data_IF_218590517860
#
_entry.id   IF_218590517860
#
_cell.length_a   1.000
_cell.length_b   1.000
_cell.length_c   1.000
_cell.angle_alpha   90.00
_cell.angle_beta   90.00
_cell.angle_gamma   90.00
#
_symmetry.space_group_name_H-M   'P 1'
#
loop_
_entity.id
_entity.type
_entity.pdbx_description
1 polymer ?
#
# COMPACT_ATOMS: atom_id res chain seq x y z
N UNK A 1 16.73 4.64 18.58
CA UNK A 1 16.25 3.26 17.40
C UNK A 1 15.62 2.33 17.91
N UNK A 2 14.55 2.14 17.38
CA UNK A 2 13.83 0.70 17.71
C UNK A 2 14.38 -0.65 17.34
N UNK A 3 14.31 -1.61 18.54
CA UNK A 3 15.52 -2.85 18.26
C UNK A 3 14.22 -3.69 17.46
N UNK A 4 14.88 -4.51 16.52
CA UNK A 4 14.65 -5.45 15.99
C UNK A 4 14.88 -6.59 15.56
N UNK A 5 14.41 -7.50 15.35
CA UNK A 5 15.21 -9.34 14.90
C UNK A 5 15.89 -9.21 13.46
N UNK A 6 15.79 -8.21 12.93
CA UNK A 6 16.95 -7.71 11.51
C UNK A 6 17.42 -8.61 10.76
N UNK A 7 18.57 -8.94 12.32
CA UNK A 7 19.69 -9.92 11.66
C UNK A 7 19.33 -11.52 11.46
N UNK A 8 18.33 -11.77 12.01
CA UNK A 8 17.32 -13.08 11.69
C UNK A 8 16.72 -12.97 10.60
N UNK A 9 16.53 -12.37 9.80
CA UNK A 9 15.75 -12.06 9.02
C UNK A 9 16.05 -12.39 7.59
N UNK A 10 15.58 -13.88 6.91
CA UNK A 10 16.32 -14.35 5.68
C UNK A 10 16.03 -13.10 4.25
N UNK A 11 17.08 -12.92 3.37
CA UNK A 11 16.54 -12.41 2.17
C UNK A 11 16.31 -13.21 0.96
N UNK A 12 15.14 -13.33 0.32
CA UNK A 12 14.96 -14.43 -0.99
C UNK A 12 14.42 -13.55 -2.00
N UNK A 13 14.17 -13.76 -3.29
CA UNK A 13 14.31 -13.33 -4.33
C UNK A 13 12.77 -13.95 -4.71
N UNK A 14 12.23 -13.19 -5.30
CA UNK A 14 10.49 -13.31 -6.02
C UNK A 14 10.84 -12.59 -6.60
N UNK A 15 9.71 -13.13 -8.21
CA UNK A 15 9.72 -13.11 -9.24
C UNK A 15 8.37 -12.84 -9.55
N UNK A 16 7.60 -11.61 -10.56
CA UNK A 16 7.12 -11.27 -10.96
C UNK A 16 6.98 -10.87 -12.29
N UNK A 17 5.86 -10.26 -13.13
CA UNK A 17 6.09 -9.64 -14.88
C UNK A 17 4.74 -8.41 -14.70
N UNK A 18 5.13 -7.84 -15.46
CA UNK A 18 3.84 -6.86 -15.48
C UNK A 18 2.46 -7.53 -15.61
N UNK A 19 1.25 -7.31 -14.91
CA UNK A 19 0.20 -7.69 -14.83
C UNK A 19 -0.62 -6.74 -16.19
N UNK A 20 -1.36 -7.17 -17.33
CA UNK A 20 -2.13 -6.21 -17.68
C UNK A 20 -3.16 -5.34 -17.33
N UNK A 21 -3.52 -3.85 -18.02
CA UNK A 21 -4.90 -3.56 -17.38
C UNK A 21 -6.07 -4.46 -17.42
N UNK A 22 -6.68 -4.23 -16.64
CA UNK A 22 -8.21 -4.56 -16.10
C UNK A 22 -8.89 -3.77 -17.06
N UNK A 23 -10.03 -4.18 -17.71
CA UNK A 23 -11.38 -3.39 -17.97
C UNK A 23 -12.61 -3.20 -17.21
N UNK A 24 -12.97 -2.02 -16.75
CA UNK A 24 -14.48 -1.94 -15.96
C UNK A 24 -15.14 -3.24 -16.18
N UNK A 25 -15.36 -4.44 -15.74
CA UNK A 25 -16.44 -5.24 -15.40
C UNK A 25 -18.20 -4.79 -16.40
N UNK A 26 -18.45 -4.66 -17.23
CA UNK A 26 -19.82 -4.04 -17.28
C UNK A 26 -21.18 -4.85 -16.36
N UNK A 27 -20.84 -5.46 -16.15
CA UNK A 27 -21.57 -6.34 -14.74
C UNK A 27 -21.31 -5.64 -13.46
N UNK A 28 -20.73 -5.43 -13.31
CA UNK A 28 -19.99 -4.86 -11.63
C UNK A 28 -20.55 -3.45 -11.45
N UNK A 29 -20.58 -2.66 -12.81
CA UNK A 29 -20.70 -1.53 -12.78
C UNK A 29 -22.19 -0.61 -13.18
N UNK A 30 -23.47 -1.36 -12.32
CA UNK A 30 -24.40 -1.24 -12.53
C UNK A 30 -24.84 0.45 -12.90
N UNK A 31 -25.29 0.33 -14.41
CA UNK A 31 -25.50 1.32 -15.31
C UNK A 31 -25.78 2.64 -14.53
N UNK A 32 -27.17 2.19 -13.93
CA UNK A 32 -27.63 3.71 -12.83
C UNK A 32 -26.93 4.63 -12.41
N UNK A 33 -26.09 4.36 -11.62
CA UNK A 33 -25.20 4.55 -11.07
C UNK A 33 -24.02 5.64 -10.85
N UNK A 34 -23.33 5.14 -11.92
CA UNK A 34 -22.19 5.03 -12.36
C UNK A 34 -21.91 5.08 -14.39
N UNK A 35 -22.71 6.12 -14.92
CA UNK A 35 -21.59 6.78 -16.13
C UNK A 35 -21.00 7.29 -16.16
N UNK A 36 -20.80 7.69 -14.73
CA UNK A 36 -18.98 8.28 -14.75
C UNK A 36 -17.87 7.08 -14.63
N UNK A 37 -17.94 5.93 -14.04
CA UNK A 37 -17.15 4.55 -13.74
C UNK A 37 -17.13 4.09 -15.21
N UNK A 38 -18.08 3.94 -16.10
CA UNK A 38 -17.56 3.81 -17.35
C UNK A 38 -16.76 4.17 -18.00
N UNK A 39 -16.36 5.04 -17.74
CA UNK A 39 -15.14 6.17 -19.05
C UNK A 39 -14.26 6.40 -18.18
N UNK A 40 -13.56 5.66 -17.00
CA UNK A 40 -12.62 5.76 -16.65
C UNK A 40 -11.83 4.01 -17.10
N UNK A 41 -10.46 4.27 -16.20
CA UNK A 41 -9.26 3.05 -16.42
C UNK A 41 -9.43 2.61 -15.00
N UNK A 42 -9.16 1.66 -14.99
CA UNK A 42 -8.88 0.70 -13.72
C UNK A 42 -7.63 0.27 -13.31
N UNK A 43 -7.39 -0.80 -12.53
CA UNK A 43 -6.06 -1.12 -11.83
C UNK A 43 -5.44 -1.61 -13.45
N UNK A 44 -4.22 -2.26 -13.05
CA UNK A 44 -3.53 -2.73 -13.70
C UNK A 44 -2.56 -2.42 -14.85
N UNK A 45 -1.30 -2.77 -15.62
CA UNK A 45 -0.71 -2.29 -16.63
C UNK A 45 0.35 -1.38 -15.82
N UNK A 46 1.08 -0.35 -16.79
CA UNK A 46 1.55 0.65 -16.47
C UNK A 46 1.23 2.11 -16.68
N UNK A 47 0.87 2.91 -15.27
CA UNK A 47 0.61 4.12 -15.00
C UNK A 47 1.66 5.33 -15.34
N UNK A 48 1.59 5.74 -16.52
CA UNK A 48 2.76 6.79 -16.62
C UNK A 48 3.05 8.13 -15.77
N UNK A 49 1.41 8.84 -15.74
CA UNK A 49 1.43 9.91 -15.29
C UNK A 49 1.27 10.02 -13.43
N UNK A 50 0.81 9.16 -12.98
CA UNK A 50 1.08 9.15 -11.32
C UNK A 50 1.59 8.06 -10.57
N UNK A 51 2.14 8.75 -9.67
CA UNK A 51 3.55 7.86 -8.95
C UNK A 51 3.10 8.10 -7.13
N UNK A 52 3.66 7.20 -6.70
CA UNK A 52 4.10 7.73 -4.84
C UNK A 52 4.33 9.21 -4.86
N UNK A 53 3.07 9.87 -3.84
CA UNK A 53 3.24 11.23 -3.82
C UNK A 53 2.56 12.49 -4.66
N UNK A 54 1.61 11.78 -5.54
CA UNK A 54 1.02 12.31 -6.24
C UNK A 54 -0.67 11.74 -5.40
N UNK A 55 -1.91 13.30 -5.85
CA UNK A 55 -3.44 12.85 -5.47
C UNK A 55 -3.79 11.54 -5.83
N UNK A 56 -4.41 11.03 -5.26
CA UNK A 56 -4.96 9.92 -5.27
C UNK A 56 -6.37 10.14 -5.32
N UNK A 57 -7.09 11.66 -4.84
CA UNK A 57 -8.43 11.55 -5.23
C UNK A 57 -9.09 12.21 -6.45
N UNK A 58 -10.46 11.93 -6.71
CA UNK A 58 -10.74 12.72 -7.49
C UNK A 58 -10.06 12.36 -9.46
N UNK A 59 -9.57 11.46 -9.24
CA UNK A 59 -9.13 11.03 -10.65
C UNK A 59 -10.00 10.34 -11.72
N UNK A 60 -9.79 10.66 -12.79
CA UNK A 60 -10.96 9.51 -13.79
C UNK A 60 -10.23 7.88 -13.45
N UNK A 61 -10.35 7.27 -12.33
CA UNK A 61 -9.57 5.87 -12.47
C UNK A 61 -10.79 5.36 -10.98
N UNK A 62 -10.44 3.89 -11.56
CA UNK A 62 -11.21 3.03 -10.29
C UNK A 62 -10.06 2.10 -9.94
N UNK A 63 -9.90 2.25 -8.60
CA UNK A 63 -9.06 1.78 -8.08
C UNK A 63 -7.58 2.21 -8.99
N UNK A 64 -7.20 2.81 -9.32
CA UNK A 64 -5.90 3.85 -10.11
C UNK A 64 -4.65 3.22 -9.23
N UNK A 65 -3.83 2.14 -9.85
CA UNK A 65 -2.52 1.91 -9.23
C UNK A 65 -1.62 2.83 -9.71
N UNK A 66 -0.79 3.33 -8.93
CA UNK A 66 0.27 3.99 -9.26
C UNK A 66 1.76 3.35 -9.74
N UNK A 67 2.26 3.88 -10.88
CA UNK A 67 3.36 3.05 -11.32
C UNK A 67 3.17 2.12 -12.01
N UNK A 68 4.04 0.73 -11.86
CA UNK A 68 4.12 -0.92 -12.57
C UNK A 68 2.89 -1.26 -11.58
N UNK A 69 1.74 -2.27 -12.16
CA UNK A 69 1.22 -3.43 -11.72
C UNK A 69 2.28 -4.69 -12.12
N UNK A 70 2.21 -5.85 -11.02
CA UNK A 70 2.71 -6.78 -11.30
C UNK A 70 2.05 -7.81 -10.50
N UNK A 71 2.31 -9.04 -10.92
CA UNK A 71 1.75 -10.32 -10.29
C UNK A 71 2.70 -11.26 -11.03
N UNK A 72 2.78 -12.82 -10.12
CA UNK A 72 3.53 -13.84 -10.81
C UNK A 72 1.88 -14.55 -11.55
N UNK A 73 2.14 -15.36 -12.79
CA UNK A 73 1.31 -15.88 -13.44
C UNK A 73 1.58 -17.11 -13.58
N UNK A 74 2.85 -18.15 -12.75
CA UNK A 74 3.03 -19.17 -12.91
C UNK A 74 2.03 -19.93 -12.29
N UNK A 75 1.50 -19.49 -10.99
CA UNK A 75 0.34 -20.23 -10.40
C UNK A 75 -0.18 -19.00 -9.32
N UNK A 76 -0.99 -19.72 -8.53
CA UNK A 76 -1.45 -18.54 -7.27
C UNK A 76 -0.44 -19.48 -6.45
N UNK A 77 0.14 -20.10 -6.10
CA UNK A 77 0.71 -20.57 -5.17
C UNK A 77 2.36 -19.60 -5.37
N UNK A 78 2.41 -19.26 -6.49
CA UNK A 78 3.79 -18.33 -6.62
C UNK A 78 3.20 -17.07 -6.24
N UNK A 79 2.67 -16.82 -7.44
CA UNK A 79 1.88 -15.18 -7.16
C UNK A 79 1.39 -15.02 -5.12
N UNK A 80 0.73 -15.55 -4.55
CA UNK A 80 0.71 -15.81 -2.85
C UNK A 80 2.15 -15.79 -2.27
N UNK A 81 3.40 -16.64 -2.95
CA UNK A 81 5.03 -15.86 -2.33
C UNK A 81 4.98 -14.66 -2.73
N UNK A 82 4.71 -14.50 -4.41
CA UNK A 82 5.09 -12.95 -4.63
C UNK A 82 4.60 -11.75 -3.60
N UNK A 83 3.58 -11.45 -3.44
CA UNK A 83 2.69 -11.02 -2.33
C UNK A 83 3.23 -10.93 -1.14
N UNK A 84 2.94 -12.21 0.00
CA UNK A 84 3.70 -12.68 0.64
C UNK A 84 4.80 -12.01 1.64
N UNK A 85 5.91 -12.59 1.02
CA UNK A 85 7.44 -12.02 0.98
C UNK A 85 7.67 -10.72 0.81
N UNK A 86 6.91 -10.21 -0.33
CA UNK A 86 7.38 -8.86 -0.64
C UNK A 86 6.99 -7.59 0.34
N UNK A 87 8.11 -6.56 0.52
CA UNK A 87 7.18 -5.76 1.73
C UNK A 87 7.39 -4.27 1.23
N UNK A 88 6.57 -3.49 1.32
CA UNK A 88 7.16 -1.92 1.23
C UNK A 88 8.27 -1.28 1.38
N UNK A 89 8.95 -0.88 0.93
CA UNK A 89 10.24 -0.62 0.41
C UNK A 89 11.33 -1.45 -0.28
N UNK A 90 10.89 -2.89 -0.23
CA UNK A 90 12.03 -3.97 -1.05
C UNK A 90 12.42 -3.54 -2.28
N UNK A 91 13.70 -3.31 -2.99
CA UNK A 91 14.39 -3.07 -4.06
C UNK A 91 13.90 -4.18 -4.41
N UNK A 92 13.13 -3.65 -6.43
CA UNK A 92 12.71 -4.43 -7.26
C UNK A 92 14.13 -4.13 -8.59
N UNK A 93 14.37 -5.22 -9.24
CA UNK A 93 15.08 -4.66 -10.18
C UNK A 93 14.37 -6.04 -11.30
N UNK A 94 14.35 -5.23 -12.99
CA UNK A 94 14.03 -5.38 -14.18
C UNK A 94 14.98 -5.83 -14.55
N UNK A 95 14.63 -7.81 -14.68
CA UNK A 95 15.87 -8.50 -15.64
C UNK A 95 15.07 -8.97 -16.89
N UNK A 96 14.51 -8.45 -17.27
CA UNK A 96 13.85 -8.14 -18.88
C UNK A 96 13.90 -7.19 -19.43
N UNK A 97 13.97 -7.33 -21.33
CA UNK A 97 13.74 -6.07 -21.98
C UNK A 97 14.43 -4.90 -21.88
N UNK A 98 14.46 -3.67 -22.36
CA UNK A 98 15.49 -2.70 -22.81
C UNK A 98 15.53 -2.08 -21.00
N UNK A 99 14.51 -2.16 -20.52
CA UNK A 99 14.98 -1.21 -19.03
C UNK A 99 15.86 -2.30 -18.14
N UNK A 100 16.30 -3.57 -18.45
CA UNK A 100 16.90 -4.34 -17.79
C UNK A 100 18.37 -3.94 -16.73
N UNK A 101 18.18 -4.24 -15.78
CA UNK A 101 19.43 -3.80 -14.67
C UNK A 101 18.82 -2.48 -14.06
N UNK A 102 17.15 -1.91 -14.09
CA UNK A 102 17.06 -0.52 -13.73
C UNK A 102 16.55 -1.46 -12.39
N UNK A 103 16.49 -0.52 -11.46
CA UNK A 103 16.21 -0.66 -10.17
C UNK A 103 14.88 0.41 -9.57
N UNK A 104 13.89 -0.25 -8.85
CA UNK A 104 12.88 0.26 -8.22
C UNK A 104 12.33 0.15 -7.12
N UNK A 105 11.02 0.27 -6.28
CA UNK A 105 10.69 -0.40 -5.04
C UNK A 105 9.35 -0.63 -4.82
N UNK A 106 9.11 -1.95 -4.19
CA UNK A 106 7.74 -2.24 -3.97
C UNK A 106 6.83 -1.47 -2.69
N UNK A 107 5.66 -0.34 -3.70
CA UNK A 107 5.27 0.35 -3.25
C UNK A 107 3.63 -0.17 -2.72
N UNK A 108 2.88 -0.95 -3.12
CA UNK A 108 1.79 -1.52 -2.24
C UNK A 108 1.04 -2.99 -2.85
N UNK A 109 0.55 -3.49 -2.11
CA UNK A 109 -0.56 -4.75 -2.66
C UNK A 109 -1.62 -4.87 -2.57
N UNK A 110 -2.48 -4.48 -3.97
CA UNK A 110 -3.93 -4.54 -3.81
C UNK A 110 -4.23 -6.43 -3.43
N UNK A 111 -5.52 -6.19 -2.99
CA UNK A 111 -5.99 -7.65 -2.38
C UNK A 111 -7.63 -7.74 -3.51
N UNK A 112 -7.89 -8.49 -3.75
CA UNK A 112 -8.73 -9.19 -5.15
C UNK A 112 -8.04 -9.23 -6.20
N UNK A 113 -7.50 -8.67 -6.76
CA UNK A 113 -6.49 -8.99 -7.82
C UNK A 113 -5.46 -9.68 -7.82
N UNK A 114 -4.79 -9.60 -6.19
CA UNK A 114 -3.38 -9.85 -5.76
C UNK A 114 -2.71 -9.51 -6.43
N UNK A 115 -2.49 -8.23 -6.29
CA UNK A 115 -1.53 -7.24 -7.31
C UNK A 115 -0.34 -6.55 -6.39
N UNK A 116 0.92 -6.76 -6.65
CA UNK A 116 2.11 -5.82 -6.47
C UNK A 116 2.48 -4.50 -7.19
N UNK A 117 2.44 -3.65 -6.45
CA UNK A 117 2.57 -2.27 -7.09
C UNK A 117 4.05 -2.16 -6.77
N UNK A 118 5.13 -1.71 -8.06
CA UNK A 118 6.06 -1.34 -8.20
C UNK A 118 6.21 0.12 -8.76
N UNK A 119 7.19 0.95 -8.03
CA UNK A 119 7.76 2.10 -8.67
C UNK A 119 9.05 1.80 -9.01
N UNK A 120 9.19 2.65 -10.58
CA UNK A 120 10.60 2.95 -11.26
C UNK A 120 10.56 4.32 -11.69
N UNK A 121 11.46 5.24 -12.13
CA UNK A 121 11.29 6.29 -12.03
C UNK A 121 10.70 6.21 -14.13
N UNK A 122 10.54 7.60 -14.41
CA UNK A 122 9.58 7.72 -15.44
C UNK A 122 10.54 7.36 -16.45
N UNK A 123 11.79 7.69 -16.61
CA UNK A 123 12.90 7.37 -17.70
C UNK A 123 12.59 5.52 -17.74
N UNK A 124 12.39 5.24 -16.45
CA UNK A 124 12.57 3.66 -16.59
C UNK A 124 11.02 3.24 -16.84
N UNK A 125 10.34 3.42 -16.87
CA UNK A 125 8.67 3.15 -17.02
C UNK A 125 8.67 3.27 -18.54
N UNK A 126 8.93 4.47 -19.33
CA UNK A 126 8.74 4.39 -20.69
C UNK A 126 9.99 3.56 -21.52
N UNK A 127 10.97 2.38 -20.74
CA UNK A 127 11.67 1.54 -21.37
C UNK A 127 10.83 0.36 -21.00
N UNK A 128 9.74 0.36 -20.13
CA UNK A 128 9.28 -1.17 -19.78
C UNK A 128 8.15 -1.43 -20.85
N UNK A 129 7.49 -2.54 -21.15
CA UNK A 129 6.81 -3.46 -21.64
C UNK A 129 5.99 -3.95 -20.98
N UNK A 130 4.61 -4.70 -21.44
CA UNK A 130 3.76 -5.34 -20.61
C UNK A 130 4.48 -6.75 -20.52
N UNK A 131 6.08 -7.24 -21.20
CA UNK A 131 6.09 -8.54 -20.85
C UNK A 131 7.35 -8.32 -20.14
N UNK A 132 7.96 -7.46 -19.50
CA UNK A 132 8.88 -7.13 -18.59
C UNK A 132 8.65 -7.80 -17.27
N UNK A 133 9.91 -8.34 -16.92
CA UNK A 133 9.95 -9.28 -15.49
C UNK A 133 10.38 -8.63 -14.58
N UNK A 134 10.36 -8.89 -13.61
CA UNK A 134 10.64 -8.10 -11.73
C UNK A 134 11.07 -8.89 -11.40
N UNK A 135 12.58 -8.96 -10.64
CA UNK A 135 13.12 -9.78 -9.40
C UNK A 135 12.81 -8.69 -8.25
N UNK A 136 12.10 -9.15 -6.84
CA UNK A 136 12.22 -8.90 -5.76
C UNK A 136 13.02 -9.07 -4.54
N UNK A 137 13.91 -8.36 -4.29
CA UNK A 137 14.94 -9.00 -3.36
C UNK A 137 14.22 -8.75 -2.17
N UNK A 138 13.43 -9.72 -1.16
CA UNK A 138 12.30 -9.49 -0.27
C UNK A 138 12.75 -9.50 1.23
N UNK A 139 13.04 -8.68 2.01
CA UNK A 139 12.96 -8.87 3.12
C UNK A 139 11.88 -8.01 4.32
N UNK A 140 11.84 -8.82 5.45
CA UNK A 140 10.98 -8.33 6.37
C UNK A 140 10.06 -8.57 6.90
N UNK A 141 9.56 -9.71 5.48
CA UNK A 141 8.83 -10.93 6.28
C UNK A 141 9.14 -11.27 7.88
N UNK A 142 8.30 -11.28 8.81
CA UNK A 142 8.98 -11.79 9.88
C UNK A 142 9.61 -10.97 10.94
N UNK A 143 9.83 -9.55 10.72
CA UNK A 143 10.27 -8.57 11.07
C UNK A 143 9.20 -8.49 12.58
N UNK A 144 9.83 -8.16 13.59
CA UNK A 144 9.85 -8.01 15.12
C UNK A 144 10.21 -7.06 16.02
N UNK A 145 9.53 -5.70 16.95
CA UNK A 145 9.82 -4.78 17.51
C UNK A 145 10.34 -5.45 18.67
N UNK A 146 11.65 -5.90 19.02
CA UNK A 146 12.11 -6.31 20.32
C UNK A 146 11.50 -5.60 21.46
N UNK A 147 11.38 -4.57 21.39
CA UNK A 147 10.72 -3.55 22.89
C UNK A 147 9.39 -3.48 22.82
N UNK A 148 8.68 -3.70 21.63
CA UNK A 148 7.50 -3.61 21.39
C UNK A 148 6.31 -4.83 20.90
N UNK A 149 6.61 -6.15 21.61
CA UNK A 149 6.38 -7.55 20.99
C UNK A 149 4.84 -7.66 20.89
N UNK A 150 3.93 -5.95 21.76
CA UNK A 150 3.12 -6.01 21.19
C UNK A 150 2.13 -5.16 19.75
N UNK A 151 3.11 -4.98 19.22
CA UNK A 151 3.44 -3.95 18.47
C UNK A 151 4.03 -4.94 16.89
N UNK A 152 2.97 -5.35 15.87
CA UNK A 152 3.26 -6.51 14.59
C UNK A 152 3.96 -5.45 13.71
N UNK A 153 4.89 -5.58 13.13
CA UNK A 153 5.44 -5.50 11.83
C UNK A 153 4.47 -6.19 11.10
N UNK A 154 4.14 -5.71 9.75
CA UNK A 154 3.48 -6.21 8.49
C UNK A 154 3.71 -5.44 7.31
N UNK A 155 3.96 -6.56 6.16
CA UNK A 155 4.82 -6.06 4.97
C UNK A 155 5.64 -4.61 5.01
N UNK A 156 6.29 -5.04 5.90
CA UNK A 156 7.36 -3.40 6.02
C UNK A 156 9.17 -3.39 6.07
N UNK A 157 9.78 -3.29 4.75
CA UNK A 157 10.96 -3.21 5.25
C UNK A 157 11.75 -2.91 6.01
N UNK A 158 12.91 -3.58 6.67
CA UNK A 158 13.57 -2.77 7.21
C UNK A 158 14.14 -1.49 7.60
N UNK A 159 15.01 -1.09 6.30
CA UNK A 159 15.21 0.29 6.11
C UNK A 159 14.25 1.09 6.05
N UNK A 160 13.45 0.92 5.80
CA UNK A 160 11.98 1.97 5.64
C UNK A 160 11.80 2.40 6.89
N UNK A 161 11.34 0.94 7.63
CA UNK A 161 10.87 1.55 9.30
C UNK A 161 11.99 2.43 10.04
N UNK A 162 13.44 2.40 9.73
CA UNK A 162 14.38 2.98 10.10
C UNK A 162 14.19 4.57 9.76
N UNK A 163 13.78 4.57 8.11
CA UNK A 163 13.63 6.14 7.62
C UNK A 163 11.73 6.36 8.13
N UNK A 164 11.16 6.05 8.61
CA UNK A 164 10.05 6.23 8.91
C UNK A 164 9.77 8.03 9.58
N UNK A 165 11.11 7.80 10.68
CA UNK A 165 11.20 8.89 11.71
C UNK A 165 10.33 8.72 13.11
N UNK A 166 9.97 7.32 13.38
CA UNK A 166 9.73 7.21 14.75
C UNK A 166 9.83 7.21 15.81
N UNK A 167 9.33 7.98 16.67
CA UNK A 167 9.77 8.31 17.93
C UNK A 167 9.37 7.87 19.22
N UNK A 168 10.01 7.20 19.94
CA UNK A 168 9.65 6.25 21.11
C UNK A 168 9.64 7.02 22.24
N UNK A 169 8.06 7.14 23.20
CA UNK A 169 7.67 7.72 24.48
C UNK A 169 7.00 7.16 25.18
N UNK A 170 6.88 7.60 26.21
CA UNK A 170 6.41 6.77 27.31
C UNK A 170 5.46 5.32 27.19
N UNK A 171 6.55 4.43 26.27
CA UNK A 171 6.27 3.23 26.53
C UNK A 171 5.12 2.74 24.88
N UNK A 172 5.17 4.00 23.88
CA UNK A 172 4.83 4.25 23.00
C UNK A 172 5.33 4.83 21.91
N UNK A 173 4.79 4.13 20.50
CA UNK A 173 5.50 4.32 19.53
C UNK A 173 4.68 5.60 19.00
N UNK A 174 5.11 6.85 18.46
CA UNK A 174 4.74 8.06 17.64
C UNK A 174 4.95 8.02 16.61
N UNK A 175 4.31 7.83 15.69
CA UNK A 175 4.40 7.45 14.37
C UNK A 175 4.03 9.03 13.27
N UNK A 176 5.10 9.15 12.79
CA UNK A 176 4.29 10.26 11.84
C UNK A 176 3.34 9.98 10.76
N UNK A 177 2.39 10.81 10.61
CA UNK A 177 1.15 10.40 9.30
C UNK A 177 0.46 11.31 9.27
N UNK A 178 0.10 11.34 7.96
CA UNK A 178 -0.50 12.47 6.85
C UNK A 178 -1.96 12.78 7.95
N UNK A 179 -2.79 11.63 7.83
CA UNK A 179 -4.35 11.40 8.19
C UNK A 179 -4.64 10.81 9.56
N UNK A 180 -5.75 10.29 10.34
CA UNK A 180 -6.00 9.79 10.73
C UNK A 180 -7.23 9.37 10.37
N UNK A 181 -7.38 7.73 9.87
CA UNK A 181 -9.02 7.41 9.60
C UNK A 181 -10.21 7.26 10.50
N UNK A 182 -11.06 7.81 11.02
CA UNK A 182 -12.21 6.87 11.49
C UNK A 182 -12.30 5.75 11.22
N UNK A 183 -12.54 5.03 12.11
CA UNK A 183 -12.60 3.57 12.10
C UNK A 183 -13.98 3.47 11.37
N UNK A 184 -15.37 3.93 11.12
CA UNK A 184 -16.73 3.87 10.64
C UNK A 184 -16.09 4.08 9.09
N UNK A 185 -15.04 4.94 8.92
CA UNK A 185 -14.89 4.56 6.84
C UNK A 185 -13.42 3.84 6.54
N UNK A 186 -13.70 2.54 7.46
CA UNK A 186 -12.82 1.17 6.70
C UNK A 186 -13.98 0.56 6.55
N UNK A 187 -13.63 -0.09 4.93
CA UNK A 187 -14.76 -0.73 3.93
C UNK A 187 -14.58 -1.66 3.49
N UNK A 188 -14.30 -2.01 2.17
CA UNK A 188 -13.99 -3.68 1.29
C UNK A 188 -12.97 -3.94 1.69
N UNK A 189 -12.57 -4.97 1.95
CA UNK A 189 -11.37 -6.15 2.24
C UNK A 189 -11.28 -6.10 4.08
N UNK A 190 -12.54 -5.51 4.73
CA UNK A 190 -12.71 -5.95 6.22
C UNK A 190 -12.98 -7.64 6.13
N UNK A 191 -12.81 -7.86 7.44
CA UNK A 191 -12.82 -9.46 7.44
C UNK A 191 -12.03 -10.38 6.69
N UNK A 192 -10.99 -9.97 5.65
CA UNK A 192 -10.42 -10.73 5.22
C UNK A 192 -8.65 -11.43 6.00
N UNK A 193 -8.68 -12.20 5.82
CA UNK A 193 -7.18 -12.61 6.10
C UNK A 193 -6.38 -13.31 4.42
N UNK A 194 -5.24 -13.05 4.96
CA UNK A 194 -3.54 -12.92 5.81
C UNK A 194 -3.77 -11.35 6.04
N UNK A 195 -3.05 -10.76 6.77
CA UNK A 195 -3.19 -9.11 6.40
C UNK A 195 -1.70 -8.74 5.85
N UNK A 196 -1.10 -9.72 5.49
CA UNK A 196 0.16 -9.97 5.12
C UNK A 196 0.13 -9.78 3.47
N UNK A 197 -0.96 -9.28 2.89
CA UNK A 197 -1.52 -10.13 1.47
C UNK A 197 -2.53 -8.45 1.17
N UNK A 198 -2.20 -7.64 0.23
CA UNK A 198 -3.56 -7.02 -0.34
C UNK A 198 -3.27 -5.72 1.02
N UNK A 199 -4.98 -5.58 0.75
CA UNK A 199 -5.19 -4.15 1.42
C UNK A 199 -6.86 -4.06 1.67
N UNK A 200 -7.06 -2.84 2.28
CA UNK A 200 -8.69 -2.86 2.88
C UNK A 200 -9.25 -0.98 2.42
N UNK A 201 -9.92 -0.98 2.36
CA UNK A 201 -10.22 0.32 1.64
C UNK A 201 -10.96 1.51 2.67
N UNK A 202 -10.47 2.67 2.72
CA UNK A 202 -11.51 3.85 3.05
C UNK A 202 -12.24 3.98 2.29
N UNK A 203 -13.62 4.37 2.50
CA UNK A 203 -15.20 4.49 2.06
C UNK A 203 -14.90 5.57 2.31
N UNK A 204 -15.29 6.43 0.56
CA UNK A 204 -15.20 7.61 0.18
C UNK A 204 -16.13 7.97 -0.42
N UNK A 205 -17.52 6.93 -0.40
CA UNK A 205 -19.01 7.85 -1.14
C UNK A 205 -19.78 9.02 -0.11
N UNK A 206 -19.09 9.37 0.69
CA UNK A 206 -19.50 10.35 1.63
C UNK A 206 -18.84 11.57 1.50
N UNK A 207 -19.01 12.47 0.23
CA UNK A 207 -18.28 13.31 0.07
C UNK A 207 -17.94 14.12 0.78
N UNK A 208 -18.60 14.79 1.80
CA UNK A 208 -19.10 15.51 2.61
C UNK A 208 -18.28 15.24 4.06
N UNK A 209 -18.28 14.37 4.13
CA UNK A 209 -17.47 13.25 5.30
C UNK A 209 -16.03 13.43 4.86
N UNK A 210 -15.68 12.74 3.71
CA UNK A 210 -14.46 13.11 3.34
C UNK A 210 -14.01 14.54 3.12
N UNK A 211 -14.38 15.59 3.21
CA UNK A 211 -13.48 17.04 3.19
C UNK A 211 -13.72 17.43 4.49
N UNK A 212 -14.61 17.00 5.73
CA UNK A 212 -15.35 17.34 7.11
C UNK A 212 -13.35 16.92 7.44
N UNK A 213 -13.51 15.48 7.47
CA UNK A 213 -12.18 14.90 7.99
C UNK A 213 -10.85 14.72 7.06
N UNK A 214 -10.90 15.74 6.04
CA UNK A 214 -9.32 16.05 5.29
C UNK A 214 -8.91 15.11 4.33
N UNK A 215 -9.44 14.10 4.36
CA UNK A 215 -8.82 12.23 3.24
C UNK A 215 -9.23 13.53 1.71
N UNK A 216 -9.91 14.42 1.09
CA UNK A 216 -9.71 14.96 0.06
C UNK A 216 -8.15 15.18 -0.98
N UNK A 217 -7.32 15.20 0.22
CA UNK A 217 -6.19 15.73 0.18
C UNK A 217 -4.96 14.06 0.62
N UNK A 218 -5.20 13.07 0.08
CA UNK A 218 -4.66 11.96 0.18
C UNK A 218 -4.24 11.69 -0.97
N UNK A 219 -2.44 10.87 -0.73
CA UNK A 219 -1.87 10.92 -1.88
C UNK A 219 -1.33 9.31 -2.15
N UNK A 220 -1.13 9.36 -2.83
CA UNK A 220 -0.49 7.70 -2.90
C UNK A 220 0.90 7.79 -2.72
N UNK A 221 1.09 6.37 -1.03
CA UNK A 221 2.14 6.35 -0.59
C UNK A 221 2.17 6.99 0.82
N UNK A 222 0.93 8.01 0.81
CA UNK A 222 0.69 8.24 2.72
C UNK A 222 0.44 7.30 3.11
N UNK A 223 1.25 7.69 4.68
CA UNK A 223 0.93 6.91 6.00
C UNK A 223 -0.02 7.46 6.59
N UNK A 224 -0.56 6.38 6.68
CA UNK A 224 -2.28 6.88 7.59
C UNK A 224 -2.59 6.20 8.78
N UNK A 225 -3.33 6.45 10.04
CA UNK A 225 -3.49 6.10 11.02
C UNK A 225 -4.84 5.47 11.10
N UNK A 226 -5.02 4.15 11.45
CA UNK A 226 -6.54 3.62 11.44
C UNK A 226 -7.00 3.53 12.69
N UNK A 227 -8.00 4.34 13.13
CA UNK A 227 -8.60 4.43 14.91
C UNK A 227 -9.16 3.30 15.25
N UNK A 228 -9.24 2.39 15.86
CA UNK A 228 -10.02 1.27 16.21
C UNK A 228 -9.83 -0.11 15.03
N UNK A 229 -8.96 -0.31 14.58
CA UNK A 229 -8.59 -0.99 13.51
C UNK A 229 -7.53 -2.19 14.12
N UNK A 230 -7.62 -3.70 14.37
CA UNK A 230 -7.11 -4.67 14.67
C UNK A 230 -6.51 -5.66 13.17
N UNK A 231 -5.59 -5.34 13.25
CA UNK A 231 -4.70 -6.56 11.41
C UNK A 231 -3.57 -7.63 12.30
N UNK A 232 -4.31 -8.02 13.66
CA UNK A 232 -3.43 -9.39 14.12
C UNK A 232 -3.47 -10.26 13.57
N UNK A 233 -4.97 -10.69 13.13
CA UNK A 233 -5.53 -12.04 12.93
C UNK A 233 -6.30 -11.68 11.63
N UNK A 234 -6.32 -10.80 11.25
CA UNK A 234 -7.37 -10.25 10.13
C UNK A 234 -8.20 -9.03 10.49
N UNK A 235 -8.29 -8.27 9.26
CA UNK A 235 -8.97 -6.70 9.33
C UNK A 235 -10.11 -6.47 9.93
N UNK A 236 -9.94 -6.57 11.27
CA UNK A 236 -11.41 -6.28 12.32
C UNK A 236 -11.53 -4.54 12.98
N UNK A 237 -12.50 -4.50 12.93
CA UNK A 237 -13.08 -3.28 14.08
C UNK A 237 -12.74 -3.79 15.46
N UNK A 238 -11.65 -3.42 16.54
CA UNK A 238 -11.44 -3.60 17.95
C UNK A 238 -11.06 -2.20 18.77
N UNK A 239 -12.16 -2.02 19.74
CA UNK A 239 -11.64 -1.06 20.43
C UNK A 239 -10.83 -0.53 21.09
N UNK A 240 -9.90 0.67 20.72
CA UNK A 240 -8.72 1.08 21.14
C UNK A 240 -7.37 0.35 20.51
N UNK A 241 -7.67 -0.55 19.52
CA UNK A 241 -6.30 -0.94 18.53
C UNK A 241 -6.25 0.13 17.87
N UNK A 242 -4.78 0.02 17.24
CA UNK A 242 -4.95 1.26 16.39
C UNK A 242 -3.42 0.01 15.28
N UNK A 243 -3.71 0.83 14.15
CA UNK A 243 -2.99 0.13 12.69
C UNK A 243 -2.11 1.59 11.93
N UNK A 244 -1.40 1.39 11.63
CA UNK A 244 -0.83 2.29 10.45
C UNK A 244 -0.38 1.26 9.00
N UNK A 245 -0.87 2.09 8.48
CA UNK A 245 -0.96 1.96 6.61
C UNK A 245 -0.61 2.47 5.68
N UNK A 246 -0.36 1.98 4.56
CA UNK A 246 -0.03 3.30 3.32
C UNK A 246 -1.19 2.82 2.16
N UNK A 247 -1.59 4.39 2.01
CA UNK A 247 -2.06 4.11 0.87
C UNK A 247 -1.60 3.79 -0.26
N UNK A 248 -2.24 3.09 -1.53
CA UNK A 248 -1.92 2.16 -2.06
C UNK A 248 -2.45 2.29 -3.85
N UNK A 249 -3.95 2.54 -3.60
CA UNK A 249 -4.41 2.55 -4.60
C UNK A 249 -5.52 4.00 -4.70
N UNK A 250 -5.79 4.41 -6.18
CA UNK A 250 -6.87 5.82 -6.07
C UNK A 250 -7.67 5.47 -5.19
N UNK A 251 -9.00 6.37 -5.45
CA UNK A 251 -10.37 6.87 -5.07
C UNK A 251 -11.10 5.62 -6.13
N UNK A 252 -12.01 5.49 -5.91
CA UNK A 252 -13.03 4.93 -6.51
C UNK A 252 -14.75 5.21 -6.54
N UNK A 253 -15.21 5.14 -7.39
CA UNK A 253 -17.08 5.11 -7.56
C UNK A 253 -17.69 4.38 -6.76
N UNK A 254 -17.38 3.03 -6.58
CA UNK A 254 -17.89 1.93 -6.01
C UNK A 254 -18.06 1.96 -4.51
N UNK A 255 -19.54 2.35 -3.87
CA UNK A 255 -20.31 1.99 -2.43
C UNK A 255 -18.77 1.18 -1.85
N UNK A 256 -18.69 0.81 -0.79
CA UNK A 256 -17.90 0.59 0.56
C UNK A 256 -16.49 0.56 -0.01
N UNK A 257 -16.12 1.24 -1.27
CA UNK A 257 -14.54 1.10 -1.89
C UNK A 257 -14.22 3.03 -1.47
N UNK A 258 -12.84 3.13 -2.29
CA UNK A 258 -11.92 4.18 -1.84
C UNK A 258 -10.49 4.14 -2.06
N UNK A 259 -9.99 4.70 -1.30
CA UNK A 259 -8.17 4.55 -1.49
C UNK A 259 -8.00 3.06 -0.57
N UNK A 260 -7.36 2.30 -1.12
CA UNK A 260 -6.78 0.81 -0.88
C UNK A 260 -5.59 1.48 0.53
N UNK A 261 -5.72 0.87 1.69
CA UNK A 261 -4.56 0.36 2.60
C UNK A 261 -3.71 -0.49 2.97
N UNK A 262 -2.68 -0.54 2.77
CA UNK A 262 -1.84 -2.02 3.00
C UNK A 262 -1.04 -1.34 4.65
N UNK A 263 -1.30 -2.66 5.65
CA UNK A 263 -1.00 -2.53 6.69
C UNK A 263 0.54 -2.61 6.92
N UNK A 264 0.97 -1.69 7.85
CA UNK A 264 2.56 -1.68 8.13
C UNK A 264 2.97 -2.04 9.55
N UNK A 265 2.00 -1.51 10.55
CA UNK A 265 2.11 -1.57 11.75
C UNK A 265 0.48 -2.18 12.68
N UNK A 266 0.68 -2.60 13.28
CA UNK A 266 -0.85 -2.53 14.33
C UNK A 266 -0.84 -3.19 15.91
N UNK A 267 -1.49 -2.84 16.24
CA UNK A 267 -1.35 -3.41 17.75
C UNK A 267 -3.12 -3.46 18.31
N UNK A 268 -3.10 -4.44 19.06
CA UNK A 268 -4.64 -4.05 19.98
C UNK A 268 -4.83 -3.69 20.55
N UNK A 269 -3.55 -2.93 21.38
CA UNK A 269 -3.17 -2.36 23.00
C UNK A 269 -3.32 -0.46 22.01
N UNK A 270 -3.38 0.33 22.73
CA UNK A 270 -3.18 1.70 22.54
C UNK A 270 -1.85 2.13 22.57
N UNK A 271 -0.71 0.84 21.51
CA UNK A 271 0.63 1.48 21.81
C UNK A 271 1.11 1.82 20.68
N UNK A 272 0.48 2.43 19.69
CA UNK A 272 0.91 3.34 18.74
C UNK A 272 0.12 4.81 18.46
N UNK A 273 0.74 5.77 18.22
CA UNK A 273 0.38 7.11 18.56
C UNK A 273 0.73 7.90 16.81
N UNK A 274 -0.54 8.57 16.31
CA UNK A 274 0.02 9.24 15.10
C UNK A 274 0.33 10.63 15.29
N UNK A 275 0.88 10.81 15.26
CA UNK A 275 1.95 12.50 14.65
C UNK A 275 1.11 13.65 13.04
N UNK A 276 0.81 14.09 12.97
CA UNK A 276 0.59 14.25 12.20
C UNK A 276 2.09 15.20 11.12
N UNK A 277 2.16 14.83 10.13
CA UNK A 277 3.28 15.40 9.17
C UNK A 277 3.15 15.43 7.93
N UNK A 278 2.69 16.37 7.03
CA UNK A 278 2.84 16.07 5.98
C UNK A 278 3.53 15.67 5.29
N UNK A 279 5.11 15.49 5.12
CA UNK A 279 5.89 14.71 4.80
C UNK A 279 5.86 13.17 5.35
N UNK A 280 4.77 12.64 5.95
CA UNK A 280 4.70 11.26 6.02
C UNK A 280 3.90 10.34 5.38
N UNK A 281 4.91 10.32 4.03
CA UNK A 281 4.62 9.27 2.77
C UNK A 281 6.46 8.53 2.54
N UNK A 282 5.54 7.35 2.05
CA UNK A 282 6.98 6.61 1.55
C UNK A 282 7.90 7.07 0.41
N UNK A 283 7.16 7.73 -0.79
CA UNK A 283 8.07 8.62 -1.70
C UNK A 283 8.90 9.74 -1.00
N UNK A 284 8.71 9.97 -0.08
CA UNK A 284 9.93 11.13 0.41
C UNK A 284 10.59 10.27 1.35
N UNK A 285 10.07 9.22 2.13
CA UNK A 285 11.35 8.01 2.60
C UNK A 285 12.32 7.76 1.59
N UNK A 286 11.73 7.17 0.50
CA UNK A 286 12.13 6.35 -0.40
C UNK A 286 12.88 7.30 -1.53
N UNK A 287 12.60 8.66 -1.09
CA UNK A 287 14.06 9.80 -1.72
C UNK A 287 13.22 9.97 -3.39
N UNK A 288 12.07 9.67 -3.37
CA UNK A 288 11.92 9.39 -5.12
C UNK A 288 10.73 10.96 -5.60
N UNK A 289 10.59 11.46 -4.50
CA UNK A 289 9.60 12.91 -4.28
C UNK A 289 10.10 13.83 -2.99
N UNK A 290 10.50 14.90 -3.13
CA UNK A 290 10.61 15.78 -1.85
C UNK A 290 9.03 16.44 -1.39
N UNK A 291 8.36 16.06 -0.58
CA UNK A 291 6.73 16.92 -0.02
C UNK A 291 7.49 17.50 1.50
N UNK A 292 8.39 18.59 1.01
CA UNK A 292 8.51 19.43 2.10
C UNK A 292 7.25 20.65 1.90
#
# INVERSE_FOLDING_TARGET
>A
MIRTNIDLLPMIGVQGEVDPCMTPDGGEFNADNFRIGQDTVTMGGITYNFNIGDPCMGLRGEHLEPGVTSRNHSNPAANGAYNTYSCIGNTVKVVSGDAKGKTGFVTGKHGGPEHLMLYFDPETREQLTCDDKFLVKTWGFGLTLTDYPDILARNLDPELLHKMGIEEKDGKLIVPVTHKIPSCMMGSGKGYTPTVRGDYDIMTSDKELVKKVGLDTLRYGDIVLLENQDNTYGRAHCGGAVSIGVIIHGDTYRPGHGPGVTILLTSRKPLIEGKIDKRANIAHWLGVKDLS
#
